data_IF_970014560138
#
_entry.id   IF_970014560138
#
_cell.length_a   1.000
_cell.length_b   1.000
_cell.length_c   1.000
_cell.angle_alpha   90.00
_cell.angle_beta   90.00
_cell.angle_gamma   90.00
#
_symmetry.space_group_name_H-M   'P 1'
#
loop_
_entity.id
_entity.type
_entity.pdbx_description
1 polymer ?
#
# COMPACT_ATOMS: atom_id res chain seq x y z
N UNK A 1 14.80 -12.78 9.41
CA UNK A 1 13.67 -13.16 10.65
C UNK A 1 12.23 -13.46 9.38
N UNK A 2 11.61 -13.96 10.09
CA UNK A 2 11.03 -14.27 9.71
C UNK A 2 8.93 -13.96 10.07
N UNK A 3 8.10 -13.55 9.61
CA UNK A 3 6.66 -12.68 9.92
C UNK A 3 5.90 -13.47 9.58
N UNK A 4 4.44 -13.91 10.28
CA UNK A 4 3.15 -14.85 9.83
C UNK A 4 1.76 -13.86 9.85
N UNK A 5 1.11 -13.36 9.45
CA UNK A 5 -0.23 -12.83 9.46
C UNK A 5 -1.75 -14.03 9.75
N UNK A 6 -2.70 -13.54 9.58
CA UNK A 6 -3.64 -14.07 9.43
C UNK A 6 -4.41 -13.74 7.85
N UNK A 7 -4.90 -14.53 7.51
CA UNK A 7 -5.09 -13.74 5.83
C UNK A 7 -6.31 -13.09 6.17
N UNK A 8 -6.54 -11.87 5.27
CA UNK A 8 -7.78 -11.44 5.47
C UNK A 8 -8.42 -11.43 4.30
N UNK A 9 -9.50 -10.85 4.37
CA UNK A 9 -10.99 -11.22 3.28
C UNK A 9 -10.42 -10.73 2.17
N UNK A 10 -10.51 -11.19 0.73
CA UNK A 10 -9.99 -10.58 -0.58
C UNK A 10 -8.44 -10.25 -0.77
N UNK A 11 -7.68 -10.30 0.25
CA UNK A 11 -6.66 -9.62 0.18
C UNK A 11 -5.81 -10.94 -1.03
N UNK A 12 -5.02 -10.36 -2.03
CA UNK A 12 -4.46 -11.06 -3.57
C UNK A 12 -3.09 -10.98 -2.60
N UNK A 13 -2.66 -9.57 -2.29
CA UNK A 13 -0.87 -9.33 -2.19
C UNK A 13 -0.89 -8.80 -0.63
N UNK A 14 0.44 -9.08 -0.28
CA UNK A 14 0.85 -8.17 1.42
C UNK A 14 2.07 -7.55 1.26
N UNK A 15 1.96 -6.19 1.43
CA UNK A 15 3.27 -5.50 1.52
C UNK A 15 3.27 -5.21 3.19
N UNK A 16 4.29 -5.89 3.17
CA UNK A 16 5.32 -5.87 4.74
C UNK A 16 6.26 -5.20 5.14
N UNK A 17 5.84 -3.78 5.79
CA UNK A 17 6.96 -3.34 6.17
C UNK A 17 7.21 -3.07 7.32
N UNK A 18 8.94 -2.99 7.67
CA UNK A 18 9.65 -3.50 8.97
C UNK A 18 10.71 -1.81 9.11
N UNK A 19 10.04 -1.04 9.63
CA UNK A 19 10.80 0.34 10.33
C UNK A 19 11.59 0.50 11.51
N UNK A 20 12.88 0.47 11.44
CA UNK A 20 13.82 0.21 12.57
C UNK A 20 14.04 1.67 13.39
N UNK A 21 14.24 1.37 14.30
CA UNK A 21 14.55 2.82 15.38
C UNK A 21 15.51 3.62 15.28
N UNK A 22 16.67 3.50 14.50
CA UNK A 22 17.79 3.92 13.69
C UNK A 22 17.54 4.56 12.07
N UNK A 23 15.90 4.43 11.83
CA UNK A 23 15.74 5.00 10.51
C UNK A 23 16.15 3.84 9.42
N UNK A 24 16.54 3.00 10.01
CA UNK A 24 16.28 1.71 8.82
C UNK A 24 15.62 1.15 8.27
N UNK A 25 15.04 0.80 7.10
CA UNK A 25 13.67 0.46 6.69
C UNK A 25 14.00 -0.77 5.69
N UNK A 26 13.04 -1.53 6.11
CA UNK A 26 13.21 -2.92 4.97
C UNK A 26 11.69 -3.20 4.49
N UNK A 27 11.34 -3.67 2.95
CA UNK A 27 10.09 -4.07 2.74
C UNK A 27 10.27 -5.04 2.00
N UNK A 28 8.93 -6.19 2.37
CA UNK A 28 9.05 -7.28 1.80
C UNK A 28 7.14 -7.72 1.52
N UNK A 29 7.79 -8.18 -0.37
CA UNK A 29 6.31 -8.54 -0.56
C UNK A 29 5.69 -10.22 -1.18
N UNK A 30 4.62 -10.31 -0.23
CA UNK A 30 4.54 -11.45 -0.65
C UNK A 30 2.52 -12.27 -0.32
N UNK A 31 2.40 -13.15 -1.29
CA UNK A 31 0.80 -13.44 -1.77
C UNK A 31 0.42 -14.12 -0.49
N UNK A 32 1.78 -14.88 -0.03
CA UNK A 32 1.19 -15.84 0.83
C UNK A 32 0.79 -14.86 2.44
N UNK A 33 0.82 -15.49 3.82
CA UNK A 33 0.28 -15.35 4.69
C UNK A 33 1.95 -14.91 5.92
N UNK A 34 2.49 -15.20 4.77
CA UNK A 34 3.97 -15.22 5.42
C UNK A 34 5.01 -14.30 4.86
N UNK A 35 6.22 -13.76 5.30
CA UNK A 35 7.34 -12.98 4.84
C UNK A 35 8.09 -13.50 5.31
N UNK A 36 9.40 -13.10 4.93
CA UNK A 36 11.12 -13.06 5.38
C UNK A 36 11.68 -11.87 5.24
N UNK A 37 12.43 -11.38 6.10
CA UNK A 37 13.55 -10.64 5.80
C UNK A 37 14.85 -11.45 6.01
N UNK A 38 15.83 -10.85 5.03
CA UNK A 38 17.28 -11.25 4.95
C UNK A 38 18.08 -10.23 5.26
N UNK A 39 17.63 -8.90 5.53
CA UNK A 39 18.87 -7.85 5.46
C UNK A 39 18.37 -7.00 6.44
N UNK A 40 17.81 -7.91 7.55
CA UNK A 40 17.68 -7.25 8.71
C UNK A 40 19.04 -6.32 9.33
N UNK A 41 18.99 -5.68 10.07
CA UNK A 41 20.24 -4.85 10.56
C UNK A 41 20.29 -5.81 12.40
N UNK A 42 21.39 -6.57 13.03
CA UNK A 42 21.09 -6.88 14.27
C UNK A 42 21.37 -5.76 15.44
N UNK A 43 20.54 -5.84 16.42
CA UNK A 43 20.02 -4.92 17.41
C UNK A 43 18.94 -3.81 17.26
N UNK A 44 18.66 -3.87 16.32
CA UNK A 44 17.65 -3.06 16.13
C UNK A 44 16.53 -3.33 16.62
N UNK A 45 15.17 -2.65 17.57
CA UNK A 45 14.11 -2.42 16.95
C UNK A 45 13.22 -2.55 16.35
N UNK A 46 12.11 -3.25 15.54
CA UNK A 46 11.43 -2.86 14.12
C UNK A 46 10.06 -2.83 14.74
N UNK A 47 9.40 -2.14 13.98
CA UNK A 47 7.69 -1.78 13.97
C UNK A 47 7.47 -2.53 12.49
N UNK A 48 6.73 -3.49 12.69
CA UNK A 48 6.15 -4.23 11.47
C UNK A 48 4.76 -3.72 11.10
N UNK A 49 4.59 -3.57 9.83
CA UNK A 49 3.25 -2.96 9.11
C UNK A 49 2.94 -4.31 7.91
N UNK A 50 1.86 -4.40 7.95
CA UNK A 50 1.89 -5.80 7.11
C UNK A 50 0.70 -4.78 6.34
N UNK A 51 0.35 -4.72 4.73
CA UNK A 51 -0.78 -4.05 4.47
C UNK A 51 -1.42 -4.94 3.16
N UNK A 52 -2.68 -5.59 3.34
CA UNK A 52 -3.19 -6.33 2.59
C UNK A 52 -3.89 -5.36 1.50
N UNK A 53 -3.68 -5.74 -0.03
CA UNK A 53 -4.18 -5.42 -0.76
C UNK A 53 -5.18 -6.29 -2.11
N UNK A 54 -6.27 -6.27 -2.20
CA UNK A 54 -6.61 -6.66 -3.25
C UNK A 54 -6.66 -5.49 -4.86
N UNK A 55 -6.60 -6.48 -5.96
CA UNK A 55 -7.17 -6.12 -6.81
C UNK A 55 -8.45 -5.41 -7.70
N UNK A 56 -9.44 -5.81 -6.89
CA UNK A 56 -10.77 -5.20 -6.72
C UNK A 56 -10.84 -4.25 -6.14
N UNK A 57 -10.72 -3.14 -5.97
CA UNK A 57 -10.50 -1.72 -5.45
C UNK A 57 -9.41 -0.62 -5.96
N UNK A 58 -8.83 -0.68 -7.54
CA UNK A 58 -8.51 0.38 -7.35
C UNK A 58 -9.92 1.60 -8.03
N UNK A 59 -9.84 2.17 -6.80
CA UNK A 59 -11.15 3.33 -6.85
C UNK A 59 -10.11 4.60 -8.44
N UNK A 60 -9.40 3.72 -9.32
CA UNK A 60 -9.00 4.49 -10.51
C UNK A 60 -10.46 5.23 -11.08
N UNK A 61 -10.56 6.24 -10.55
CA UNK A 61 -11.59 7.20 -11.24
C UNK A 61 -11.41 6.81 -12.83
N UNK A 62 -13.00 5.95 -13.08
CA UNK A 62 -13.22 5.93 -14.29
C UNK A 62 -13.63 6.46 -15.16
N UNK A 63 -13.59 7.40 -16.28
CA UNK A 63 -14.75 8.26 -17.23
C UNK A 63 -14.45 9.84 -16.49
N UNK A 64 -13.21 10.09 -16.47
CA UNK A 64 -12.70 11.59 -16.09
C UNK A 64 -13.03 12.71 -17.36
N UNK A 65 -13.80 13.67 -16.98
CA UNK A 65 -14.29 14.74 -16.96
C UNK A 65 -13.61 15.69 -16.56
N UNK A 66 -12.89 16.64 -17.61
CA UNK A 66 -12.77 17.16 -17.08
C UNK A 66 -13.25 18.92 -17.96
N UNK A 67 -13.86 19.74 -17.60
CA UNK A 67 -14.98 21.11 -18.13
C UNK A 67 -14.06 22.57 -17.54
N UNK A 68 -13.68 22.80 -18.41
CA UNK A 68 -13.19 24.55 -18.37
C UNK A 68 -14.62 25.19 -18.43
N UNK A 69 -14.84 26.26 -17.02
CA UNK A 69 -15.77 26.81 -17.01
C UNK A 69 -15.17 28.81 -17.04
N UNK A 70 -14.67 28.84 -18.67
CA UNK A 70 -14.30 30.13 -19.14
C UNK A 70 -15.01 31.42 -18.07
N UNK A 71 -15.95 31.53 -18.12
CA UNK A 71 -16.51 32.88 -17.37
C UNK A 71 -16.23 33.18 -15.84
N UNK A 72 -15.50 32.11 -15.31
CA UNK A 72 -15.00 32.51 -14.04
C UNK A 72 -13.74 31.79 -13.57
N UNK A 73 -12.98 31.06 -14.34
CA UNK A 73 -11.85 30.75 -14.92
C UNK A 73 -11.40 29.46 -13.99
N UNK A 74 -12.43 28.71 -13.63
CA UNK A 74 -12.70 27.35 -12.90
C UNK A 74 -12.24 26.17 -13.83
N UNK A 75 -11.90 24.91 -13.24
CA UNK A 75 -11.74 23.97 -13.83
C UNK A 75 -12.84 23.40 -13.23
N UNK A 76 -13.81 22.52 -13.62
CA UNK A 76 -14.52 21.51 -12.39
C UNK A 76 -14.08 20.06 -13.16
N UNK A 77 -13.50 19.08 -12.53
CA UNK A 77 -12.92 17.57 -12.62
C UNK A 77 -14.12 16.74 -12.14
N UNK A 78 -14.71 15.94 -12.96
CA UNK A 78 -15.92 14.85 -12.72
C UNK A 78 -15.35 13.61 -12.64
N UNK A 79 -15.69 12.27 -12.21
CA UNK A 79 -15.51 10.82 -12.43
C UNK A 79 -16.76 10.21 -11.92
N UNK A 80 -16.73 9.35 -12.41
CA UNK A 80 -17.56 8.05 -12.14
C UNK A 80 -16.75 7.06 -11.38
N UNK A 81 -17.61 6.52 -10.19
CA UNK A 81 -17.12 5.29 -9.61
C UNK A 81 -17.46 3.85 -10.23
#
# INVERSE_FOLDING_TARGET
VTVSWEPSLGAIVYDVFAQGNAGYASTCNSTETTCTFQDLLCGLTYSITVSASDDTCPCVAQQVEAVMVCSNDTGVVSWEE
#
